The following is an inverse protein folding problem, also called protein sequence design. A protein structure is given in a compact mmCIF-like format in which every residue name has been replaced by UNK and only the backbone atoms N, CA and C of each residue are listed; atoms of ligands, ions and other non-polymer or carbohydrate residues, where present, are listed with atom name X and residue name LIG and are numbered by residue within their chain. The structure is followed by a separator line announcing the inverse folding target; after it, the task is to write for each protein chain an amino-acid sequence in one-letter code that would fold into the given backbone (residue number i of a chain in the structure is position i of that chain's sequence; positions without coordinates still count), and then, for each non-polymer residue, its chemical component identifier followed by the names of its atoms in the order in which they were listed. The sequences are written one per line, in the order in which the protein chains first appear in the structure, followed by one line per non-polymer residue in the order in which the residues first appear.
data_IF_936627669100
#
_entry.id   IF_936627669100
#
_cell.length_a   1.000
_cell.length_b   1.000
_cell.length_c   1.000
_cell.angle_alpha   90.00
_cell.angle_beta   90.00
_cell.angle_gamma   90.00
#
_symmetry.space_group_name_H-M   'P 1'
#
loop_
_entity.id
_entity.type
_entity.pdbx_description
1 polymer ?
#
# COMPACT_ATOMS: atom_id res chain seq x y z
N UNK A 1 61.87 21.73 13.05
CA UNK A 1 60.83 21.93 13.70
C UNK A 1 59.90 21.78 13.54
N UNK A 2 59.02 20.88 13.61
CA UNK A 2 57.48 20.45 13.23
C UNK A 2 57.06 20.38 11.85
N UNK A 3 57.31 19.12 11.60
CA UNK A 3 56.41 18.58 9.91
C UNK A 3 55.35 17.78 10.97
N UNK A 4 54.11 18.49 11.16
CA UNK A 4 52.60 18.20 12.04
C UNK A 4 51.67 18.85 11.27
N UNK A 5 51.52 18.19 9.63
CA UNK A 5 49.70 18.28 9.40
C UNK A 5 49.23 17.87 7.85
N UNK A 6 50.21 16.67 7.89
CA UNK A 6 50.13 15.37 7.26
C UNK A 6 49.34 14.20 7.46
N UNK A 7 49.46 13.89 8.43
CA UNK A 7 47.96 12.34 9.25
C UNK A 7 46.52 12.96 9.66
N UNK A 8 46.18 14.21 9.29
CA UNK A 8 44.76 14.68 10.06
C UNK A 8 44.50 15.04 8.61
N UNK A 9 44.92 15.03 7.49
CA UNK A 9 43.68 14.97 6.83
C UNK A 9 43.15 13.62 5.53
N UNK A 10 44.27 12.73 5.94
CA UNK A 10 43.59 11.03 5.66
C UNK A 10 42.55 10.85 5.94
N UNK A 11 42.52 10.81 7.82
CA UNK A 11 41.57 10.07 8.67
C UNK A 11 40.03 11.41 8.28
N UNK A 12 39.64 12.58 7.83
CA UNK A 12 38.53 12.84 7.41
C UNK A 12 38.01 12.95 6.20
N UNK A 13 38.92 11.74 5.46
CA UNK A 13 37.99 11.62 3.84
C UNK A 13 37.89 10.36 3.85
N UNK A 14 37.61 9.46 4.97
CA UNK A 14 37.06 8.20 4.73
C UNK A 14 35.79 8.15 5.72
N UNK A 15 35.24 9.25 6.06
CA UNK A 15 33.92 9.46 6.67
C UNK A 15 33.04 9.67 5.39
N UNK A 16 33.32 9.66 4.17
CA UNK A 16 32.40 9.81 3.24
C UNK A 16 31.74 8.55 3.16
N UNK A 17 30.75 8.77 4.04
CA UNK A 17 29.37 7.81 4.28
C UNK A 17 29.23 6.75 3.04
N UNK A 18 29.21 5.74 2.85
CA UNK A 18 29.32 4.68 2.29
C UNK A 18 28.14 4.89 1.94
N UNK A 19 27.65 5.75 0.94
CA UNK A 19 26.23 5.32 -0.03
C UNK A 19 25.83 3.74 0.18
N UNK A 20 24.94 3.09 0.99
CA UNK A 20 24.38 2.63 0.96
C UNK A 20 23.94 2.25 -0.40
N UNK A 21 24.21 0.38 -0.85
CA UNK A 21 24.22 -0.03 -1.95
C UNK A 21 22.70 -0.03 -2.29
N UNK A 22 21.94 1.49 -2.56
CA UNK A 22 20.51 0.90 -2.72
C UNK A 22 20.48 0.68 -3.93
N UNK A 23 19.11 -0.33 -3.91
CA UNK A 23 18.64 -1.04 -5.20
C UNK A 23 18.15 0.02 -6.36
N UNK A 24 18.68 0.20 -7.61
CA UNK A 24 18.49 1.26 -8.61
C UNK A 24 16.97 1.38 -8.72
N UNK A 25 16.13 1.14 -8.25
CA UNK A 25 14.68 1.29 -8.22
C UNK A 25 14.56 2.19 -6.39
N UNK A 26 13.18 2.57 -6.54
CA UNK A 26 12.68 3.44 -4.97
C UNK A 26 12.53 2.30 -4.38
N UNK A 27 12.89 2.57 -2.99
CA UNK A 27 12.44 2.28 -1.62
C UNK A 27 11.01 2.60 -0.72
N UNK A 28 10.70 1.38 -1.04
CA UNK A 28 8.93 1.66 -0.67
C UNK A 28 8.31 1.11 0.59
N UNK A 29 7.78 2.02 1.42
CA UNK A 29 6.83 1.75 2.59
C UNK A 29 5.25 1.12 2.00
N UNK A 30 4.93 0.20 2.49
CA UNK A 30 3.41 0.20 2.83
C UNK A 30 2.74 -0.40 4.44
N UNK A 31 1.92 0.72 4.81
CA UNK A 31 1.09 0.30 5.99
C UNK A 31 -0.24 -0.50 5.59
N UNK A 32 -0.22 -1.02 6.30
CA UNK A 32 -2.31 -1.70 5.89
C UNK A 32 -2.95 -1.35 7.54
N UNK A 33 -4.16 -1.15 7.50
CA UNK A 33 -4.88 -1.06 8.33
C UNK A 33 -5.12 -2.52 9.37
N UNK A 34 -5.62 -3.66 8.10
CA UNK A 34 -5.14 -4.70 9.00
C UNK A 34 -3.96 -5.32 8.58
N UNK A 35 -4.02 -6.12 9.79
CA UNK A 35 -2.76 -7.20 10.61
C UNK A 35 -2.19 -8.24 9.08
N UNK A 36 -3.28 -8.65 8.47
CA UNK A 36 -2.99 -9.99 8.05
C UNK A 36 -3.69 -9.65 6.49
N UNK A 37 -4.62 -9.80 6.06
CA UNK A 37 -5.00 -9.84 4.75
C UNK A 37 -4.44 -8.78 3.48
N UNK A 38 -4.46 -7.62 4.01
CA UNK A 38 -3.90 -7.10 3.13
C UNK A 38 -2.07 -6.93 2.93
N UNK A 39 -1.56 -7.49 4.25
CA UNK A 39 -0.27 -7.21 4.45
C UNK A 39 0.45 -8.55 4.00
N UNK A 40 -0.08 -9.89 4.11
CA UNK A 40 -0.05 -11.04 3.14
C UNK A 40 -0.03 -11.12 1.73
N UNK A 41 -0.95 -10.65 1.23
CA UNK A 41 -1.57 -9.76 0.33
C UNK A 41 -0.35 -9.50 -0.76
N UNK A 42 0.25 -8.59 -0.30
CA UNK A 42 1.15 -7.18 -0.49
C UNK A 42 2.46 -8.21 -0.43
N UNK A 43 2.93 -9.23 0.46
CA UNK A 43 4.14 -9.57 1.04
C UNK A 43 4.27 -10.68 -0.69
N UNK A 44 2.86 -11.16 -0.72
CA UNK A 44 2.98 -12.35 -1.92
C UNK A 44 3.64 -11.74 -3.52
N UNK A 45 2.64 -10.57 -3.07
CA UNK A 45 3.16 -9.89 -4.57
C UNK A 45 4.86 -9.41 -4.57
N UNK A 46 4.92 -8.99 -3.57
CA UNK A 46 6.30 -8.41 -3.53
C UNK A 46 7.45 -9.57 -3.50
N UNK A 47 7.08 -10.66 -3.65
CA UNK A 47 7.69 -11.81 -3.52
C UNK A 47 8.25 -12.57 -5.03
N UNK A 48 6.79 -12.76 -5.88
CA UNK A 48 6.66 -12.65 -6.94
C UNK A 48 7.36 -11.32 -7.89
N UNK A 49 7.50 -10.23 -7.65
CA UNK A 49 7.81 -8.88 -8.34
C UNK A 49 9.52 -8.83 -7.96
N UNK A 50 9.78 -9.73 -7.11
CA UNK A 50 11.51 -9.69 -5.74
C UNK A 50 11.71 -8.39 -5.66
N UNK A 51 11.29 -7.61 -5.07
CA UNK A 51 11.02 -6.57 -4.44
C UNK A 51 11.69 -6.28 -3.07
N UNK A 52 12.93 -6.34 -3.53
CA UNK A 52 13.67 -6.56 -2.00
C UNK A 52 13.82 -4.96 -1.08
N UNK A 53 13.40 -4.08 -2.02
CA UNK A 53 13.36 -2.66 -1.23
C UNK A 53 11.54 -1.88 -0.82
N UNK A 54 10.67 -3.16 -1.03
CA UNK A 54 9.90 -2.98 -0.57
C UNK A 54 9.53 -3.47 1.06
N UNK A 55 9.19 -2.52 1.92
CA UNK A 55 8.36 -2.83 3.38
C UNK A 55 7.36 -2.97 3.33
N UNK A 56 6.37 -4.02 4.04
CA UNK A 56 5.10 -3.68 4.23
C UNK A 56 4.52 -4.00 6.05
N UNK A 57 3.40 -3.51 6.11
CA UNK A 57 3.55 -4.23 7.76
C UNK A 57 2.32 -3.92 7.41
N UNK A 58 1.33 -4.56 9.14
CA UNK A 58 -0.11 -4.27 9.32
C UNK A 58 -0.18 -3.55 10.99
N UNK A 59 0.86 -3.54 11.49
CA UNK A 59 1.01 -3.99 12.99
C UNK A 59 0.75 -2.27 13.16
N UNK A 60 0.08 -1.84 12.93
CA UNK A 60 -0.19 0.01 13.36
C UNK A 60 -1.73 0.16 13.67
N UNK A 61 -2.42 -0.80 13.99
CA UNK A 61 -3.67 -0.54 14.59
C UNK A 61 -4.90 -0.52 13.80
N UNK A 62 -5.88 -0.14 14.43
CA UNK A 62 -7.09 -0.26 13.37
C UNK A 62 -7.93 1.17 13.22
N UNK A 63 -7.46 1.70 12.30
CA UNK A 63 -7.90 3.06 12.36
C UNK A 63 -6.95 3.87 11.40
N UNK A 64 -7.81 4.18 10.47
CA UNK A 64 -6.67 5.22 9.00
C UNK A 64 -5.79 5.84 9.55
N UNK A 65 -6.27 6.75 10.78
CA UNK A 65 -5.65 7.84 11.15
C UNK A 65 -4.32 7.18 12.07
N UNK A 66 -4.35 5.86 12.42
CA UNK A 66 -3.28 5.29 13.21
C UNK A 66 -1.94 4.48 12.20
N UNK A 67 -2.47 4.45 10.63
CA UNK A 67 -1.66 3.95 9.97
C UNK A 67 -0.92 5.25 9.47
N UNK A 68 -1.66 6.10 9.13
CA UNK A 68 -0.93 7.29 8.92
C UNK A 68 0.10 7.50 9.95
N UNK A 69 -0.05 8.05 11.16
CA UNK A 69 0.80 7.99 11.89
C UNK A 69 2.00 7.24 12.37
N UNK A 70 1.58 5.75 12.03
CA UNK A 70 2.96 4.76 12.29
C UNK A 70 3.79 4.87 11.02
N UNK A 71 2.79 5.25 9.55
CA UNK A 71 3.96 5.64 8.38
C UNK A 71 4.55 6.62 8.72
N UNK A 72 4.28 7.29 9.70
CA UNK A 72 5.36 8.66 9.15
C UNK A 72 6.31 8.27 10.13
N UNK A 73 6.24 7.83 11.43
CA UNK A 73 6.67 7.45 12.69
C UNK A 73 8.28 6.55 11.52
N UNK A 74 7.84 5.64 11.20
CA UNK A 74 8.93 4.54 10.49
C UNK A 74 9.46 5.55 9.25
N UNK A 75 8.87 6.44 8.77
CA UNK A 75 9.59 7.36 7.57
C UNK A 75 10.51 8.31 8.47
N UNK A 76 10.25 8.90 9.71
CA UNK A 76 11.35 9.94 10.12
C UNK A 76 12.16 9.11 10.67
N UNK A 77 12.56 7.82 11.37
CA UNK A 77 13.32 6.86 11.51
C UNK A 77 14.08 6.05 10.47
N UNK A 78 13.37 6.03 9.29
CA UNK A 78 14.46 5.86 8.43
C UNK A 78 15.19 7.12 7.56
N UNK A 79 14.19 8.41 7.21
CA UNK A 79 14.97 9.24 7.30
C UNK A 79 16.45 10.11 8.16
N UNK A 80 16.34 9.79 9.33
CA UNK A 80 17.40 9.80 10.38
C UNK A 80 18.00 8.94 10.08
N UNK A 81 18.33 7.69 9.69
CA UNK A 81 19.59 6.53 9.48
C UNK A 81 19.86 6.76 7.69
N UNK A 82 19.52 8.22 7.14
CA UNK A 82 19.58 8.53 6.14
C UNK A 82 19.18 7.55 5.12
N UNK A 83 18.34 6.49 5.00
CA UNK A 83 17.63 5.62 4.51
C UNK A 83 16.51 5.60 4.22
N UNK A 84 15.75 7.35 4.00
CA UNK A 84 14.68 7.23 3.69
C UNK A 84 14.01 6.67 2.80
N UNK A 85 12.35 6.37 2.62
CA UNK A 85 11.92 5.85 1.81
C UNK A 85 11.51 6.60 0.73
N UNK A 86 11.54 6.56 -0.39
CA UNK A 86 11.09 6.99 -1.85
C UNK A 86 9.46 7.55 -1.43
N UNK A 87 8.85 6.29 -1.66
CA UNK A 87 7.42 6.65 -1.46
C UNK A 87 6.87 5.73 -0.07
N UNK A 88 5.98 6.22 0.20
CA UNK A 88 5.30 5.57 1.45
C UNK A 88 3.61 5.18 0.67
N UNK A 89 3.13 4.03 0.92
CA UNK A 89 1.93 4.05 0.68
C UNK A 89 1.07 3.51 2.17
N UNK A 90 0.23 4.34 2.17
CA UNK A 90 -1.20 4.03 3.69
C UNK A 90 -2.27 3.41 2.79
N UNK A 91 -2.98 1.79 2.99
CA UNK A 91 -3.54 1.11 2.84
C UNK A 91 -4.59 1.15 3.81
N UNK A 92 -6.01 1.58 3.57
CA UNK A 92 -6.86 1.32 4.63
C UNK A 92 -8.77 1.19 3.86
N UNK A 93 -9.12 0.97 4.86
CA UNK A 93 -10.74 0.51 4.49
C UNK A 93 -11.84 2.22 4.46
N UNK A 94 -12.69 2.06 3.90
CA UNK A 94 -13.67 3.20 4.07
C UNK A 94 -14.70 2.74 4.67
N UNK A 95 -14.68 2.26 6.27
CA UNK A 95 -15.61 1.69 6.58
C UNK A 95 -16.51 2.82 7.44
N UNK A 96 -16.91 2.39 8.44
CA UNK A 96 -17.76 3.31 9.68
C UNK A 96 -16.80 4.32 10.09
N UNK A 97 -15.62 3.99 10.34
CA UNK A 97 -14.84 4.81 10.89
C UNK A 97 -14.51 6.56 10.47
N UNK A 98 -14.70 7.39 11.69
CA UNK A 98 -14.96 8.81 11.34
C UNK A 98 -13.71 9.46 10.90
N UNK A 99 -12.08 9.31 11.37
CA UNK A 99 -11.38 9.49 10.58
C UNK A 99 -11.11 9.23 9.58
N UNK A 100 -11.27 8.59 8.81
CA UNK A 100 -10.87 8.35 6.98
C UNK A 100 -10.57 9.48 6.70
N UNK A 101 -11.48 10.56 6.37
CA UNK A 101 -11.10 11.79 5.73
C UNK A 101 -10.03 12.48 6.45
N UNK A 102 -10.03 12.88 8.10
CA UNK A 102 -9.09 13.40 8.60
C UNK A 102 -7.80 12.90 7.75
N UNK A 103 -7.39 11.24 7.91
CA UNK A 103 -5.89 10.97 7.35
C UNK A 103 -5.66 10.79 5.77
N UNK A 104 -6.70 11.18 5.25
CA UNK A 104 -6.30 11.50 3.65
C UNK A 104 -5.98 13.37 3.85
N UNK A 105 -6.93 13.83 4.56
CA UNK A 105 -6.33 15.44 4.50
C UNK A 105 -4.64 15.19 4.75
N UNK A 106 -4.58 14.42 6.07
CA UNK A 106 -3.04 15.03 6.66
C UNK A 106 -2.35 14.39 6.11
N UNK A 107 -2.51 12.76 4.87
CA UNK A 107 -1.34 12.69 4.19
C UNK A 107 -0.73 13.98 2.88
N UNK A 108 -2.32 14.37 2.80
CA UNK A 108 -2.06 15.37 1.55
C UNK A 108 -0.99 16.55 1.90
N UNK A 109 -1.63 16.81 3.36
CA UNK A 109 -0.34 18.04 3.73
C UNK A 109 0.63 18.03 4.10
N UNK A 110 1.09 16.41 4.40
CA UNK A 110 2.44 16.28 4.61
C UNK A 110 3.73 16.62 3.97
N UNK A 111 5.21 16.18 4.58
CA UNK A 111 6.00 16.57 3.97
C UNK A 111 7.21 15.69 3.79
N UNK A 112 8.04 15.15 2.66
CA UNK A 112 8.02 15.68 1.83
C UNK A 112 6.82 15.50 0.78
N UNK A 113 6.72 16.24 -0.06
CA UNK A 113 5.52 16.33 -1.25
C UNK A 113 5.84 14.91 -2.07
N UNK A 114 4.66 14.31 -2.67
CA UNK A 114 4.94 12.66 -3.39
C UNK A 114 5.03 11.73 -2.76
N UNK A 115 5.91 11.48 -1.83
CA UNK A 115 6.27 10.79 -0.73
C UNK A 115 5.23 9.88 -0.42
N UNK A 116 4.36 10.48 0.64
CA UNK A 116 3.09 9.72 1.33
C UNK A 116 1.85 10.10 0.33
N UNK A 117 1.06 8.28 0.06
CA UNK A 117 -0.17 8.35 -0.52
C UNK A 117 -1.25 7.42 0.11
N UNK A 118 -2.43 7.69 0.37
CA UNK A 118 -3.69 6.93 0.18
C UNK A 118 -3.91 5.89 -0.85
N UNK A 119 -4.17 4.51 -0.41
CA UNK A 119 -4.77 3.87 -1.85
C UNK A 119 -5.69 2.98 -0.35
N UNK A 120 -6.47 3.26 -0.63
CA UNK A 120 -8.16 3.18 -0.32
C UNK A 120 -9.18 2.00 -1.04
N UNK A 121 -9.73 0.97 -0.23
CA UNK A 121 -10.83 0.29 -0.65
C UNK A 121 -12.27 0.84 -0.10
N UNK A 122 -13.34 0.83 -0.67
CA UNK A 122 -14.70 1.33 -0.22
C UNK A 122 -15.43 0.21 -0.87
N UNK A 123 -16.06 -1.36 -0.07
CA UNK A 123 -16.22 -0.53 1.30
C UNK A 123 -15.23 -0.77 2.55
N UNK A 124 -14.24 -1.79 1.77
CA UNK A 124 -12.99 -2.97 1.99
C UNK A 124 -12.05 -3.31 1.10
N UNK A 125 -11.16 -4.09 1.93
CA UNK A 125 -10.21 -4.70 0.66
C UNK A 125 -11.08 -6.08 0.23
N UNK A 126 -11.80 -6.57 0.35
CA UNK A 126 -12.26 -7.87 -0.22
C UNK A 126 -13.06 -7.52 -1.47
N UNK A 127 -13.32 -6.18 -1.63
CA UNK A 127 -13.87 -5.76 -3.18
C UNK A 127 -13.08 -5.99 -3.78
N UNK A 128 -11.66 -5.64 -3.58
CA UNK A 128 -10.56 -5.91 -4.82
C UNK A 128 -10.18 -7.13 -5.15
N UNK A 129 -10.71 -7.99 -4.42
CA UNK A 129 -10.76 -9.90 -4.77
C UNK A 129 -11.65 -10.01 -4.79
N UNK A 130 -12.90 -9.26 -5.24
CA UNK A 130 -13.80 -10.01 -5.29
C UNK A 130 -13.95 -9.33 -7.34
N UNK A 131 -13.62 -8.37 -7.84
CA UNK A 131 -12.74 -8.13 -8.92
C UNK A 131 -11.83 -8.59 -9.42
N UNK A 132 -11.29 -10.10 -8.87
CA UNK A 132 -11.07 -10.81 -10.20
C UNK A 132 -12.07 -11.67 -10.11
N UNK A 133 -13.27 -12.08 -9.93
CA UNK A 133 -14.10 -13.53 -10.69
C UNK A 133 -14.83 -11.97 -11.55
N UNK A 134 -15.42 -11.12 -11.11
CA UNK A 134 -16.41 -10.41 -11.88
C UNK A 134 -16.23 -9.03 -11.62
N UNK A 135 -16.70 -7.86 -12.55
CA UNK A 135 -16.64 -6.74 -12.37
C UNK A 135 -18.27 -6.32 -11.72
N UNK A 136 -18.45 -5.33 -10.71
CA UNK A 136 -19.28 -5.07 -10.43
C UNK A 136 -18.89 -3.74 -9.79
N UNK A 137 -19.89 -3.08 -9.72
CA UNK A 137 -20.10 -1.14 -9.67
C UNK A 137 -21.59 -1.33 -8.66
N UNK A 138 -21.97 -2.17 -8.60
CA UNK A 138 -23.34 -1.63 -7.29
C UNK A 138 -23.00 -1.36 -6.27
N UNK A 139 -23.46 -0.31 -5.76
CA UNK A 139 -23.56 -0.15 -4.38
C UNK A 139 -23.95 -0.94 -3.70
N UNK A 140 -23.09 -0.84 -2.28
CA UNK A 140 -23.25 -2.50 -1.35
C UNK A 140 -24.12 -1.26 -0.25
N UNK A 141 -24.92 -1.88 0.45
CA UNK A 141 -25.35 -1.49 1.29
C UNK A 141 -25.54 -2.52 2.79
N UNK A 142 -25.53 -1.96 4.14
CA UNK A 142 -25.90 -2.58 4.82
C UNK A 142 -27.33 -3.17 5.10
N UNK A 143 -27.26 -4.68 5.59
CA UNK A 143 -28.73 -5.22 5.42
C UNK A 143 -28.68 -6.25 6.95
N UNK A 144 -29.66 -5.59 7.51
CA UNK A 144 -29.98 -6.03 8.92
C UNK A 144 -28.72 -6.22 9.39
N UNK A 145 -27.91 -7.10 10.59
CA UNK A 145 -26.85 -7.16 10.99
C UNK A 145 -25.76 -7.34 10.10
N UNK A 146 -25.46 -7.21 9.16
CA UNK A 146 -24.68 -7.07 8.31
C UNK A 146 -23.94 -5.63 7.90
N UNK A 147 -22.88 -5.68 8.07
CA UNK A 147 -21.73 -4.41 7.35
C UNK A 147 -22.02 -4.33 6.31
N UNK A 148 -21.54 -2.97 5.15
CA UNK A 148 -21.61 -2.80 4.60
C UNK A 148 -19.77 -4.08 3.36
N UNK A 149 -18.92 -3.97 4.35
CA UNK A 149 -18.24 -4.90 4.12
C UNK A 149 -18.87 -6.42 4.25
N UNK A 150 -19.45 -6.82 5.11
CA UNK A 150 -19.93 -7.92 5.54
C UNK A 150 -20.81 -8.71 4.09
N UNK A 151 -21.33 -7.73 3.38
CA UNK A 151 -22.27 -7.95 2.13
C UNK A 151 -21.17 -7.85 1.11
N UNK A 152 -19.95 -7.46 1.02
CA UNK A 152 -18.72 -7.84 0.03
C UNK A 152 -18.03 -8.98 0.37
N UNK A 153 -18.16 -9.20 1.69
CA UNK A 153 -17.40 -10.64 1.77
C UNK A 153 -18.25 -11.86 1.70
N UNK A 154 -19.90 -11.76 1.83
CA UNK A 154 -20.75 -12.81 1.32
C UNK A 154 -20.51 -13.10 0.19
N UNK A 155 -20.62 -11.90 -0.97
CA UNK A 155 -20.41 -12.07 -1.96
C UNK A 155 -19.22 -12.68 -2.77
N UNK A 156 -18.38 -12.51 -2.32
CA UNK A 156 -16.94 -12.55 -2.45
C UNK A 156 -16.78 -14.16 -2.04
N UNK A 157 -17.42 -14.79 -1.06
CA UNK A 157 -17.65 -16.28 -0.45
C UNK A 157 -18.19 -17.07 -1.52
N UNK A 158 -19.55 -16.24 -1.99
CA UNK A 158 -20.21 -17.13 -3.35
C UNK A 158 -19.15 -17.41 -4.49
N UNK A 159 -18.77 -16.97 -5.06
CA UNK A 159 -17.25 -16.80 -5.98
C UNK A 159 -16.17 -17.58 -5.69
N UNK A 160 -15.99 -17.43 -4.31
CA UNK A 160 -14.64 -17.93 -3.47
C UNK A 160 -15.08 -18.54 -2.15
N UNK A 161 -15.38 -19.77 -1.81
CA UNK A 161 -16.06 -20.60 -0.72
C UNK A 161 -15.51 -20.90 -0.04
N UNK A 162 -14.34 -21.53 -0.13
CA UNK A 162 -12.79 -21.30 0.52
C UNK A 162 -12.20 -20.11 0.87
N UNK A 163 -12.10 -19.07 0.50
CA UNK A 163 -11.84 -17.62 1.11
C UNK A 163 -12.49 -17.59 2.51
N UNK A 164 -11.17 -17.76 3.33
CA UNK A 164 -11.11 -16.99 4.86
C UNK A 164 -10.15 -15.84 5.10
N UNK A 165 -10.62 -15.00 6.12
CA UNK A 165 -9.77 -13.52 6.57
C UNK A 165 -8.51 -14.04 6.18
N UNK A 166 -7.60 -13.40 6.43
CA UNK A 166 -5.93 -13.76 6.73
C UNK A 166 -5.33 -14.90 6.32
N UNK A 167 -6.38 -15.54 5.21
CA UNK A 167 -5.34 -16.91 4.34
C UNK A 167 -4.44 -16.67 3.62
N UNK A 168 -3.29 -16.94 3.65
CA UNK A 168 -2.07 -17.16 2.67
C UNK A 168 -2.66 -17.65 1.63
N UNK A 169 -1.67 -17.25 0.55
CA UNK A 169 -1.53 -17.28 -0.95
C UNK A 169 -2.94 -16.83 -1.52
N UNK A 170 -3.68 -16.19 -1.05
CA UNK A 170 -4.75 -14.64 -1.61
C UNK A 170 -4.34 -14.63 -3.14
N UNK A 171 -2.91 -13.90 -3.20
CA UNK A 171 -2.64 -13.33 -4.62
C UNK A 171 -2.25 -14.28 -5.21
N UNK A 172 -1.44 -15.27 -4.70
CA UNK A 172 -0.98 -16.51 -6.01
C UNK A 172 -2.39 -17.16 -6.51
N UNK A 173 -3.70 -17.75 -5.86
CA UNK A 173 -4.37 -18.24 -6.55
C UNK A 173 -5.39 -16.84 -7.16
N UNK A 174 -4.90 -15.80 -7.43
CA UNK A 174 -5.44 -14.69 -7.80
C UNK A 174 -4.84 -14.20 -9.42
N UNK A 175 -3.32 -14.45 -9.44
CA UNK A 175 -2.55 -14.40 -10.46
C UNK A 175 -3.14 -14.38 -11.49
N UNK A 176 -3.31 -15.38 -11.81
CA UNK A 176 -3.99 -15.67 -13.10
C UNK A 176 -5.56 -14.61 -13.92
N UNK A 177 -5.70 -13.95 -12.73
CA UNK A 177 -6.88 -12.83 -13.18
C UNK A 177 -6.51 -11.42 -12.70
N UNK A 178 -5.04 -10.89 -11.99
CA UNK A 178 -4.96 -10.14 -11.94
C UNK A 178 -4.88 -9.19 -12.65
N UNK A 179 -4.32 -8.74 -13.88
CA UNK A 179 -5.18 -7.55 -15.23
C UNK A 179 -6.02 -7.62 -15.39
N UNK A 180 -6.89 -8.73 -15.39
CA UNK A 180 -9.00 -8.31 -15.38
C UNK A 180 -9.68 -7.62 -14.24
N UNK A 181 -8.93 -8.04 -12.66
CA UNK A 181 -9.00 -7.18 -11.44
C UNK A 181 -8.87 -5.62 -11.48
N UNK A 182 -7.57 -5.84 -12.15
CA UNK A 182 -7.06 -4.53 -12.88
C UNK A 182 -8.37 -3.28 -13.60
N UNK A 183 -8.45 -4.11 -14.54
CA UNK A 183 -9.37 -3.73 -15.33
C UNK A 183 -10.49 -3.68 -14.56
N UNK A 184 -11.28 -3.83 -14.19
CA UNK A 184 -12.45 -4.03 -13.23
C UNK A 184 -12.35 -2.87 -12.42
N UNK A 185 -10.62 -2.49 -11.49
CA UNK A 185 -10.96 -1.73 -10.30
C UNK A 185 -10.93 -0.45 -11.13
N UNK A 186 -10.17 -0.32 -12.16
CA UNK A 186 -9.84 1.24 -12.90
C UNK A 186 -11.31 1.97 -13.21
N UNK A 187 -12.12 0.47 -14.00
CA UNK A 187 -13.68 0.85 -14.66
C UNK A 187 -14.33 1.36 -13.47
N UNK A 188 -14.50 0.42 -12.11
CA UNK A 188 -15.63 0.89 -11.30
C UNK A 188 -14.94 2.03 -10.65
N UNK A 189 -13.29 2.53 -10.00
CA UNK A 189 -13.09 3.64 -9.52
C UNK A 189 -13.61 5.20 -10.16
N UNK A 190 -13.63 5.00 -12.21
CA UNK A 190 -14.18 5.85 -12.77
C UNK A 190 -15.58 5.87 -13.02
N UNK A 191 -16.25 4.93 -12.81
CA UNK A 191 -17.88 4.97 -12.73
C UNK A 191 -18.23 5.92 -10.81
N UNK A 192 -17.49 5.23 -10.23
CA UNK A 192 -17.62 5.70 -9.04
C UNK A 192 -17.50 7.33 -8.74
N UNK A 193 -16.16 7.69 -9.52
CA UNK A 193 -16.28 9.16 -9.85
C UNK A 193 -17.18 9.75 -10.91
N UNK A 194 -17.77 9.49 -11.96
CA UNK A 194 -18.67 10.10 -12.51
C UNK A 194 -19.77 10.00 -11.82
N UNK A 195 -20.09 9.35 -11.17
CA UNK A 195 -21.33 9.29 -10.24
C UNK A 195 -21.50 10.32 -9.06
N UNK A 196 -20.52 10.70 -8.54
CA UNK A 196 -19.88 11.57 -7.45
C UNK A 196 -20.32 11.14 -5.96
N UNK A 197 -19.89 9.35 -6.42
CA UNK A 197 -19.68 8.34 -5.36
C UNK A 197 -18.42 7.27 -4.90
N UNK A 198 -18.33 6.86 -3.82
CA UNK A 198 -17.15 5.94 -3.78
C UNK A 198 -17.24 4.54 -3.71
N UNK A 199 -18.97 4.32 -3.52
CA UNK A 199 -19.26 2.97 -2.90
C UNK A 199 -20.08 2.31 -4.57
N UNK A 200 -18.95 1.55 -4.90
CA UNK A 200 -17.83 0.32 -4.45
C UNK A 200 -16.96 1.23 -5.56
N UNK A 201 -15.72 1.39 -5.05
CA UNK A 201 -14.14 1.64 -5.80
C UNK A 201 -13.31 1.20 -4.81
N UNK A 202 -11.91 0.74 -5.62
CA UNK A 202 -10.61 0.57 -4.84
C UNK A 202 -9.20 1.03 -5.81
N UNK A 203 -8.40 1.70 -5.08
CA UNK A 203 -7.18 1.84 -5.64
C UNK A 203 -5.98 0.98 -5.41
N UNK A 204 -6.21 -0.21 -4.97
CA UNK A 204 -5.59 -0.75 -4.77
C UNK A 204 -4.83 -1.46 -6.17
N UNK A 205 -5.48 -1.80 -7.16
CA UNK A 205 -5.03 -2.15 -8.79
C UNK A 205 -3.61 -1.14 -8.96
N UNK A 206 -3.97 0.54 -8.61
CA UNK A 206 -2.45 1.92 -9.32
C UNK A 206 -1.64 0.98 -7.59
N UNK A 207 -1.65 0.62 -6.96
CA UNK A 207 -0.21 0.12 -6.44
C UNK A 207 0.14 -1.05 -6.76
N UNK A 208 -0.68 -1.45 -7.17
CA UNK A 208 -0.65 -3.28 -7.86
C UNK A 208 0.49 -2.56 -9.22
N UNK A 209 0.00 -2.15 -9.81
CA UNK A 209 0.99 -1.40 -10.99
C UNK A 209 2.15 -1.00 -10.66
N UNK A 210 1.99 0.08 -9.84
CA UNK A 210 2.84 0.68 -9.17
C UNK A 210 4.20 -0.70 -9.08
N UNK A 211 4.25 -1.40 -8.13
CA UNK A 211 4.69 -2.74 -7.51
C UNK A 211 4.99 -3.25 -9.14
N UNK A 212 4.54 -3.97 -9.54
CA UNK A 212 4.59 -4.67 -10.92
C UNK A 212 5.71 -4.00 -11.58
N UNK A 213 5.80 -2.60 -11.70
CA UNK A 213 6.45 -1.63 -12.70
C UNK A 213 7.79 -1.23 -11.90
N UNK A 214 7.71 -1.15 -10.60
CA UNK A 214 9.03 -0.48 -10.16
C UNK A 214 10.50 -0.89 -10.57
N UNK A 215 10.65 -1.96 -11.04
CA UNK A 215 12.31 -2.17 -11.78
C UNK A 215 12.42 -2.08 -13.03
N UNK A 216 10.98 -1.47 -13.95
CA UNK A 216 10.89 -1.00 -14.69
C UNK A 216 11.24 0.91 -15.25
N UNK A 217 10.42 1.14 -14.40
CA UNK A 217 10.87 2.69 -14.26
C UNK A 217 12.45 3.26 -14.48
N UNK A 218 13.09 2.50 -14.45
CA UNK A 218 15.07 2.94 -14.53
C UNK A 218 15.43 3.18 -15.88
N UNK A 219 14.57 2.46 -16.45
CA UNK A 219 15.13 1.96 -17.86
C UNK A 219 15.13 3.00 -19.11
N UNK A 220 14.18 4.23 -18.24
CA UNK A 220 14.37 5.31 -18.89
C UNK A 220 15.30 6.76 -18.66
#
# INVERSE_FOLDING_TARGET
MGTDNLFHKRKAKKLARQKANRKPYDKVLIVCEGEKTEPNYFKELKDYCKLDSATITGDCGSSPMNVVDYAWDIYCEAEKAGDAFDRVFCVFDKDAHGDYQAAIDKLTRMRPRKVFEAITSVPCFEYWLLLHFDYTDRPFHATGKNSIAGMVLQELKQKWPEYEKAVHGAFEQRLRQLEYAKTNAARALKTAQANGTDNPCTQIHELVDYLQNLKNKLKK
#
